data_IF_297896551505
#
_entry.id   IF_297896551505
#
_cell.length_a   1.000
_cell.length_b   1.000
_cell.length_c   1.000
_cell.angle_alpha   90.00
_cell.angle_beta   90.00
_cell.angle_gamma   90.00
#
_symmetry.space_group_name_H-M   'P 1'
#
loop_
_entity.id
_entity.type
_entity.pdbx_description
1 polymer ?
#
# COMPACT_ATOMS: atom_id res chain seq x y z
N UNK A 1 33.86 6.31 -17.99
CA UNK A 1 34.25 5.62 -16.85
C UNK A 1 32.40 5.14 -16.49
N UNK A 2 31.67 3.99 -17.02
CA UNK A 2 30.51 4.29 -16.73
C UNK A 2 29.91 3.65 -15.24
N UNK A 3 29.19 4.31 -14.94
CA UNK A 3 28.73 4.12 -13.63
C UNK A 3 27.76 2.92 -13.76
N UNK A 4 28.05 1.89 -12.97
CA UNK A 4 27.17 0.89 -12.97
C UNK A 4 26.19 1.44 -11.40
N UNK A 5 24.79 1.62 -12.31
CA UNK A 5 23.57 1.76 -11.39
C UNK A 5 23.48 -0.24 -10.38
N UNK A 6 23.77 -0.18 -9.76
CA UNK A 6 23.52 -1.81 -9.19
C UNK A 6 22.08 -1.42 -9.07
N UNK A 7 20.91 -1.95 -9.68
CA UNK A 7 19.51 -2.24 -9.43
C UNK A 7 19.91 -3.21 -8.60
N UNK A 8 19.68 -2.87 -7.66
CA UNK A 8 19.09 -3.80 -6.45
C UNK A 8 17.43 -4.39 -6.38
N UNK A 9 17.49 -5.85 -6.69
CA UNK A 9 16.15 -6.73 -6.82
C UNK A 9 15.37 -6.63 -5.30
N UNK A 10 15.02 -4.89 -4.91
CA UNK A 10 14.79 -5.10 -3.58
C UNK A 10 13.23 -4.43 -3.68
N UNK A 11 12.43 -4.10 -5.25
CA UNK A 11 10.89 -3.40 -5.08
C UNK A 11 10.15 -4.01 -4.76
N UNK A 12 10.26 -5.51 -5.46
CA UNK A 12 8.78 -5.86 -5.49
C UNK A 12 8.30 -6.19 -3.94
N UNK A 13 9.09 -6.51 -3.06
CA UNK A 13 8.39 -7.04 -1.48
C UNK A 13 8.23 -5.51 -1.22
N UNK A 14 8.80 -4.36 -1.42
CA UNK A 14 8.60 -2.91 -0.93
C UNK A 14 7.23 -2.49 -1.33
N UNK A 15 7.08 -2.76 -2.72
CA UNK A 15 5.60 -2.50 -3.03
C UNK A 15 4.71 -3.33 -3.02
N UNK A 16 4.92 -4.60 -2.33
CA UNK A 16 3.67 -5.22 -2.02
C UNK A 16 3.55 -4.97 -0.57
N UNK A 17 4.64 -4.62 0.26
CA UNK A 17 4.53 -4.17 1.62
C UNK A 17 3.44 -2.59 1.84
N UNK A 18 3.99 -1.62 0.93
CA UNK A 18 3.61 -0.28 0.51
C UNK A 18 1.49 -0.43 0.27
N UNK A 19 1.56 -1.39 -0.66
CA UNK A 19 -0.19 -1.91 -0.97
C UNK A 19 -1.05 -2.19 0.26
N UNK A 20 -0.29 -3.21 0.71
CA UNK A 20 -1.01 -3.70 2.32
C UNK A 20 -0.80 -2.81 3.44
N UNK A 21 -0.40 -1.94 3.58
CA UNK A 21 -0.19 -1.15 4.70
C UNK A 21 -0.95 -0.04 4.18
N UNK A 22 -1.44 0.55 2.73
CA UNK A 22 -2.41 1.63 2.17
C UNK A 22 -3.86 0.96 2.43
N UNK A 23 -3.78 -1.05 2.23
CA UNK A 23 -5.11 -1.49 2.35
C UNK A 23 -5.32 -1.30 3.63
N UNK A 24 -4.56 -1.28 4.74
CA UNK A 24 -4.83 -1.07 6.23
C UNK A 24 -5.20 0.13 6.53
N UNK A 25 -4.76 1.05 6.06
CA UNK A 25 -5.27 2.57 6.41
C UNK A 25 -7.11 2.98 6.05
N UNK A 26 -6.41 2.61 4.73
CA UNK A 26 -7.90 2.99 3.79
C UNK A 26 -9.37 2.23 4.23
N UNK A 27 -9.01 1.03 4.74
CA UNK A 27 -9.84 0.12 5.27
C UNK A 27 -11.34 0.22 5.55
N UNK A 28 -11.61 1.41 6.38
CA UNK A 28 -12.62 1.67 7.15
C UNK A 28 -13.13 3.18 6.54
N UNK A 29 -12.33 3.80 5.88
CA UNK A 29 -13.08 4.94 4.87
C UNK A 29 -13.54 4.11 3.40
N UNK A 30 -12.80 3.31 2.83
CA UNK A 30 -13.47 2.10 1.76
C UNK A 30 -14.70 1.36 1.72
N UNK A 31 -15.05 0.70 3.56
CA UNK A 31 -15.51 0.08 3.01
C UNK A 31 -17.23 0.65 3.92
N UNK A 32 -16.77 2.01 5.00
CA UNK A 32 -17.60 3.08 5.20
C UNK A 32 -18.37 4.05 4.10
N UNK A 33 -17.75 4.07 2.39
CA UNK A 33 -18.10 4.84 1.53
C UNK A 33 -18.62 4.32 0.51
N UNK A 34 -18.49 2.41 0.72
CA UNK A 34 -18.79 1.54 -0.41
C UNK A 34 -20.80 1.58 -0.21
N UNK A 35 -20.90 1.13 -1.80
CA UNK A 35 -22.63 1.36 -1.74
C UNK A 35 -22.83 -0.21 -1.90
N UNK A 36 -23.76 -0.61 -1.35
CA UNK A 36 -24.63 -2.15 -1.90
C UNK A 36 -25.23 -1.51 -3.07
N UNK A 37 -25.11 -2.54 -4.35
CA UNK A 37 -25.93 -2.61 -5.07
C UNK A 37 -26.41 -4.13 -5.44
N UNK A 38 -27.11 -4.21 -5.84
CA UNK A 38 -27.97 -5.75 -5.68
C UNK A 38 -27.22 -6.48 -4.42
N UNK A 39 -26.17 -7.29 -4.88
CA UNK A 39 -25.52 -8.19 -3.60
C UNK A 39 -24.47 -8.10 -3.69
N UNK A 40 -23.96 -7.08 -3.84
CA UNK A 40 -22.29 -6.53 -3.90
C UNK A 40 -22.39 -5.37 -3.48
N UNK A 41 -21.31 -4.69 -2.85
CA UNK A 41 -20.33 -3.73 -2.70
C UNK A 41 -19.56 -3.10 -3.49
N UNK A 42 -19.79 -2.02 -4.05
CA UNK A 42 -19.02 -1.14 -4.91
C UNK A 42 -18.38 0.14 -4.34
N UNK A 43 -17.31 0.21 -4.80
CA UNK A 43 -16.05 1.35 -3.88
C UNK A 43 -16.50 3.04 -4.82
N UNK A 44 -16.89 3.45 -4.16
CA UNK A 44 -17.56 5.21 -4.42
C UNK A 44 -16.33 5.81 -4.74
N UNK A 45 -16.04 6.75 -5.51
CA UNK A 45 -15.27 8.14 -5.99
C UNK A 45 -14.13 8.14 -4.23
N UNK A 46 -14.97 8.80 -3.65
CA UNK A 46 -14.66 8.81 -2.24
C UNK A 46 -13.56 7.91 -1.85
N UNK A 47 -13.80 6.47 -2.16
CA UNK A 47 -13.07 5.73 -1.57
C UNK A 47 -12.03 5.52 -2.39
N UNK A 48 -11.76 5.48 -3.61
CA UNK A 48 -10.99 5.59 -4.44
C UNK A 48 -9.90 6.68 -4.68
N UNK A 49 -10.84 7.84 -4.06
CA UNK A 49 -9.81 8.87 -4.00
C UNK A 49 -8.75 8.41 -2.85
N UNK A 50 -9.36 8.03 -1.40
CA UNK A 50 -8.64 7.84 -0.10
C UNK A 50 -8.15 6.73 -0.67
N UNK A 51 -7.70 5.96 -1.45
CA UNK A 51 -6.77 5.20 -1.60
C UNK A 51 -5.38 5.59 -2.34
N UNK A 52 -6.01 6.58 -3.28
CA UNK A 52 -5.06 7.36 -4.13
C UNK A 52 -3.90 8.50 -3.22
N UNK A 53 -5.13 9.00 -2.08
CA UNK A 53 -4.14 9.62 -1.19
C UNK A 53 -3.28 8.96 -0.45
N UNK A 54 -3.16 8.12 -0.13
CA UNK A 54 -2.72 7.25 0.66
C UNK A 54 -1.85 6.90 0.01
N UNK A 55 -1.47 6.86 -1.62
CA UNK A 55 -0.63 6.21 -2.28
C UNK A 55 0.50 7.64 -2.50
N UNK A 56 0.23 8.72 -2.14
CA UNK A 56 0.77 10.16 -2.85
C UNK A 56 0.51 10.98 -3.91
N UNK A 57 -0.28 10.43 -4.38
CA UNK A 57 -1.56 10.44 -5.70
C UNK A 57 -2.65 11.31 -5.15
N UNK A 58 -3.09 12.51 -6.03
CA UNK A 58 -4.24 13.18 -6.40
C UNK A 58 -4.71 11.97 -7.36
N UNK A 59 -6.31 12.06 -7.60
CA UNK A 59 -6.95 12.74 -8.66
C UNK A 59 -7.80 13.95 -9.21
N UNK A 60 -7.89 13.56 -10.56
CA UNK A 60 -8.64 14.73 -10.99
C UNK A 60 -9.11 14.89 -12.37
N UNK A 61 -10.05 15.58 -13.06
CA UNK A 61 -11.16 15.25 -13.98
C UNK A 61 -10.42 16.28 -14.77
N UNK A 62 -10.23 16.28 -15.92
CA UNK A 62 -10.25 17.28 -17.01
C UNK A 62 -11.08 17.07 -18.11
N UNK A 63 -11.15 18.08 -18.78
CA UNK A 63 -11.86 18.10 -20.40
C UNK A 63 -13.05 17.63 -20.79
N UNK A 64 -13.74 18.38 -19.98
CA UNK A 64 -15.83 17.39 -19.60
C UNK A 64 -16.21 17.96 -21.14
N UNK A 65 -16.69 17.54 -22.07
CA UNK A 65 -16.33 17.70 -23.50
C UNK A 65 -18.08 16.83 -24.01
N UNK A 66 -19.18 17.60 -24.18
CA UNK A 66 -20.37 17.04 -25.33
C UNK A 66 -19.66 16.49 -26.29
N UNK A 67 -20.18 15.12 -26.60
CA UNK A 67 -19.94 14.22 -27.90
C UNK A 67 -21.23 13.52 -28.24
N UNK A 68 -21.10 13.27 -28.98
CA UNK A 68 -22.49 12.25 -29.79
C UNK A 68 -22.94 10.98 -28.56
N UNK A 69 -24.18 11.32 -28.08
CA UNK A 69 -24.66 10.59 -27.40
C UNK A 69 -24.52 10.84 -26.08
N UNK A 70 -23.43 11.47 -25.80
CA UNK A 70 -23.60 11.82 -24.43
C UNK A 70 -22.28 12.87 -23.90
N UNK A 71 -21.75 12.83 -22.51
CA UNK A 71 -20.50 13.73 -22.01
C UNK A 71 -19.22 12.81 -21.96
N UNK A 72 -18.42 13.13 -22.38
CA UNK A 72 -16.89 12.31 -22.05
C UNK A 72 -16.02 13.34 -21.41
N UNK A 73 -15.12 12.82 -20.69
CA UNK A 73 -14.49 13.57 -19.72
C UNK A 73 -13.26 12.53 -19.19
N UNK A 74 -11.97 13.29 -19.02
CA UNK A 74 -10.75 12.18 -18.66
C UNK A 74 -10.66 12.69 -17.65
N UNK A 75 -10.48 11.50 -16.39
CA UNK A 75 -9.34 11.46 -15.29
C UNK A 75 -8.13 10.97 -15.32
N UNK A 76 -7.58 11.78 -14.15
CA UNK A 76 -6.23 11.39 -14.38
C UNK A 76 -6.14 11.20 -12.82
N UNK A 77 -4.84 10.35 -12.85
CA UNK A 77 -3.98 10.48 -11.38
C UNK A 77 -2.50 10.73 -11.32
N UNK A 78 -2.38 11.30 -10.16
CA UNK A 78 -1.16 12.20 -10.34
C UNK A 78 -0.17 12.17 -9.39
N UNK A 79 0.75 11.74 -9.23
CA UNK A 79 1.75 11.91 -7.91
C UNK A 79 1.74 13.18 -7.76
N UNK A 80 2.13 13.61 -6.49
CA UNK A 80 1.94 15.05 -5.40
C UNK A 80 3.25 15.33 -5.47
N UNK A 81 4.44 14.47 -5.81
CA UNK A 81 5.82 14.80 -5.35
C UNK A 81 6.21 15.76 -6.95
N UNK A 82 6.23 15.00 -7.89
CA UNK A 82 6.27 15.01 -9.20
C UNK A 82 5.42 15.71 -10.24
N UNK A 83 4.10 15.26 -9.73
CA UNK A 83 3.28 15.93 -11.05
C UNK A 83 3.15 15.15 -12.01
N UNK A 84 4.04 13.52 -12.06
CA UNK A 84 3.68 12.35 -13.21
C UNK A 84 2.28 12.32 -12.99
N UNK A 85 2.21 11.78 -14.01
CA UNK A 85 0.30 11.24 -14.10
C UNK A 85 0.84 9.72 -14.49
N UNK A 86 0.23 9.03 -13.18
CA UNK A 86 0.77 7.64 -13.56
C UNK A 86 -0.94 6.45 -14.09
N UNK A 87 -1.89 7.08 -13.88
CA UNK A 87 -3.32 6.32 -14.90
C UNK A 87 -3.93 7.18 -15.61
N UNK A 88 -4.31 7.15 -16.47
CA UNK A 88 -5.33 7.97 -17.32
C UNK A 88 -6.84 6.94 -17.26
N UNK A 89 -8.09 7.81 -17.60
CA UNK A 89 -9.05 6.80 -18.18
C UNK A 89 -10.19 7.56 -18.35
N UNK A 90 -10.65 7.27 -19.29
CA UNK A 90 -12.33 8.12 -19.74
C UNK A 90 -13.15 7.57 -19.26
N UNK A 91 -14.58 8.92 -18.76
CA UNK A 91 -15.19 8.66 -18.10
C UNK A 91 -16.41 8.89 -18.84
N UNK A 92 -17.53 8.40 -19.84
CA UNK A 92 -18.66 8.66 -19.96
C UNK A 92 -20.03 8.07 -19.39
N UNK A 93 -21.01 9.75 -20.06
CA UNK A 93 -22.39 9.79 -19.05
C UNK A 93 -23.13 9.76 -20.64
N UNK A 94 -23.93 8.78 -20.83
CA UNK A 94 -24.80 8.45 -21.97
C UNK A 94 -26.06 9.24 -22.04
N UNK A 95 -26.92 9.88 -22.76
CA UNK A 95 -27.99 10.68 -23.17
C UNK A 95 -28.97 9.27 -22.74
N UNK A 96 -28.85 8.27 -23.11
CA UNK A 96 -29.58 7.30 -23.01
C UNK A 96 -29.49 6.78 -21.56
N UNK A 97 -29.37 6.76 -20.53
CA UNK A 97 -28.93 6.67 -19.04
C UNK A 97 -30.58 7.55 -18.65
N UNK A 98 -31.20 6.56 -18.57
CA UNK A 98 -32.47 7.07 -17.99
C UNK A 98 -32.62 7.81 -16.89
N UNK A 99 -31.93 7.63 -15.21
CA UNK A 99 -31.72 8.46 -14.10
C UNK A 99 -31.05 9.62 -14.39
N UNK A 100 -30.27 9.71 -15.37
CA UNK A 100 -29.26 10.80 -15.97
C UNK A 100 -29.78 11.80 -16.91
N UNK A 101 -30.75 11.54 -17.71
CA UNK A 101 -30.77 12.11 -19.01
C UNK A 101 -31.60 13.21 -18.74
N UNK A 102 -32.49 13.11 -17.66
CA UNK A 102 -32.93 14.66 -17.21
C UNK A 102 -32.64 15.34 -16.34
N UNK A 103 -31.54 15.17 -15.83
CA UNK A 103 -30.85 15.76 -14.95
C UNK A 103 -30.22 17.12 -15.35
N UNK A 104 -29.85 18.31 -14.85
CA UNK A 104 -29.14 19.19 -15.24
C UNK A 104 -28.02 19.38 -15.94
N UNK A 105 -27.40 19.87 -16.78
CA UNK A 105 -26.10 19.92 -17.73
C UNK A 105 -24.91 19.87 -15.82
N UNK A 106 -24.85 20.51 -15.27
CA UNK A 106 -23.71 20.95 -14.28
C UNK A 106 -23.87 19.23 -13.58
N UNK A 107 -25.07 18.28 -13.46
CA UNK A 107 -25.28 17.37 -12.34
C UNK A 107 -24.65 16.55 -13.50
N UNK A 108 -24.63 16.54 -14.80
CA UNK A 108 -24.57 15.26 -15.99
C UNK A 108 -22.94 15.65 -16.01
N UNK A 109 -22.34 17.02 -15.98
CA UNK A 109 -20.95 17.14 -16.15
C UNK A 109 -19.70 16.60 -14.99
N UNK A 110 -21.08 16.60 -13.80
CA UNK A 110 -20.10 16.38 -12.53
C UNK A 110 -20.43 15.14 -12.40
N UNK A 111 -21.37 14.49 -12.87
CA UNK A 111 -21.04 12.64 -12.61
C UNK A 111 -20.36 12.34 -13.73
N UNK A 112 -19.94 13.01 -15.30
CA UNK A 112 -19.04 12.30 -16.26
C UNK A 112 -17.68 12.38 -15.84
N UNK A 113 -17.23 13.83 -14.52
CA UNK A 113 -15.99 13.52 -13.99
C UNK A 113 -15.72 12.26 -13.01
N UNK A 114 -17.05 12.50 -11.82
CA UNK A 114 -16.75 11.38 -10.92
C UNK A 114 -16.17 9.57 -11.79
N UNK A 115 -17.22 9.43 -13.06
CA UNK A 115 -16.97 8.34 -13.63
C UNK A 115 -15.29 8.15 -13.99
N UNK A 116 -15.05 9.50 -14.27
CA UNK A 116 -13.17 9.60 -14.86
C UNK A 116 -12.51 9.38 -13.62
N UNK A 117 -12.67 10.04 -12.61
CA UNK A 117 -11.58 9.99 -11.39
C UNK A 117 -11.82 8.34 -10.85
N UNK A 118 -12.80 7.36 -10.84
CA UNK A 118 -13.02 6.55 -10.38
C UNK A 118 -12.47 5.34 -11.26
N UNK A 119 -12.63 5.76 -12.89
CA UNK A 119 -11.70 4.64 -13.35
C UNK A 119 -10.11 4.77 -13.50
N UNK A 120 -9.66 6.04 -13.29
CA UNK A 120 -8.31 6.38 -13.12
C UNK A 120 -7.90 5.65 -11.90
N UNK A 121 -8.66 5.89 -10.59
CA UNK A 121 -8.10 5.45 -9.97
C UNK A 121 -8.10 3.80 -9.41
N UNK A 122 -8.91 3.36 -10.51
CA UNK A 122 -9.54 1.62 -10.15
C UNK A 122 -8.10 1.18 -10.76
N UNK A 123 -8.07 1.81 -12.61
CA UNK A 123 -6.50 1.34 -12.87
C UNK A 123 -5.17 1.53 -13.01
N UNK A 124 -5.22 2.79 -11.96
CA UNK A 124 -3.80 2.20 -10.70
C UNK A 124 -3.68 1.57 -9.16
N UNK A 125 -5.05 1.27 -9.15
CA UNK A 125 -5.03 0.58 -7.63
C UNK A 125 -6.11 -0.02 -7.27
N UNK A 126 -7.04 -0.87 -8.24
CA UNK A 126 -7.73 -2.12 -7.98
C UNK A 126 -7.13 -3.10 -7.16
N UNK A 127 -5.65 -3.61 -7.35
CA UNK A 127 -5.22 -4.25 -6.26
C UNK A 127 -5.74 -4.35 -5.39
N UNK A 128 -5.15 -2.92 -4.60
CA UNK A 128 -5.36 -2.84 -3.05
C UNK A 128 -6.52 -2.69 -2.64
N UNK A 129 -7.69 -2.65 -3.50
CA UNK A 129 -9.50 -2.86 -3.40
C UNK A 129 -9.90 -4.34 -2.42
N UNK A 130 -8.72 -5.84 -3.53
CA UNK A 130 -8.94 -6.73 -2.95
C UNK A 130 -7.89 -7.10 -1.72
N UNK A 131 -7.37 -6.14 -1.57
CA UNK A 131 -6.42 -6.45 -0.01
C UNK A 131 -7.37 -5.71 0.63
N UNK A 132 -8.34 -4.81 0.54
CA UNK A 132 -9.15 -4.31 1.80
C UNK A 132 -9.81 -5.39 2.48
N UNK A 133 -11.21 -6.07 1.00
CA UNK A 133 -11.83 -6.75 1.53
C UNK A 133 -12.34 -7.52 -0.50
N UNK A 134 -12.06 -8.37 0.12
CA UNK A 134 -12.15 -9.47 -1.30
C UNK A 134 -13.26 -9.60 -1.51
N UNK A 135 -14.58 -8.99 -1.13
CA UNK A 135 -15.92 -9.23 -1.13
C UNK A 135 -16.33 -7.82 -1.87
N UNK A 136 -15.51 -6.66 -1.81
CA UNK A 136 -15.22 -5.51 -2.69
C UNK A 136 -15.36 -5.60 -3.82
N UNK A 137 -16.22 -5.33 -5.00
CA UNK A 137 -16.12 -4.96 -6.30
C UNK A 137 -15.06 -3.94 -6.39
N UNK A 138 -14.48 -3.85 -7.40
CA UNK A 138 -12.96 -3.36 -8.23
C UNK A 138 -13.84 -2.62 -9.01
N UNK A 139 -15.42 -2.66 -9.72
CA UNK A 139 -15.67 -2.06 -10.71
C UNK A 139 -16.51 -1.03 -9.23
N UNK A 140 -15.98 0.60 -9.98
CA UNK A 140 -16.50 1.53 -9.40
C UNK A 140 -18.02 1.81 -8.91
N UNK A 141 -19.06 2.26 -8.25
CA UNK A 141 -19.74 2.04 -7.99
C UNK A 141 -20.49 3.39 -9.09
N UNK A 142 -20.19 4.47 -9.34
CA UNK A 142 -20.10 5.03 -10.80
C UNK A 142 -20.70 4.45 -11.78
N UNK A 143 -20.05 3.48 -12.24
CA UNK A 143 -20.29 2.48 -14.10
C UNK A 143 -21.21 1.50 -13.26
N UNK A 144 -21.93 1.50 -12.15
CA UNK A 144 -22.77 0.39 -12.26
C UNK A 144 -24.17 0.57 -11.92
N UNK A 145 -25.14 0.08 -13.14
CA UNK A 145 -26.30 0.33 -13.39
C UNK A 145 -27.52 0.37 -12.15
N UNK A 146 -28.54 1.14 -11.67
CA UNK A 146 -29.51 1.19 -10.75
C UNK A 146 -29.99 -0.54 -11.07
N UNK A 147 -30.03 -1.52 -9.83
CA UNK A 147 -30.21 -2.13 -9.81
C UNK A 147 -29.23 -3.90 -9.54
N UNK A 148 -28.08 -3.21 -10.12
CA UNK A 148 -26.86 -3.56 -10.76
C UNK A 148 -26.78 -4.33 -11.89
N UNK A 149 -26.06 -5.50 -12.52
CA UNK A 149 -25.68 -5.78 -13.89
C UNK A 149 -26.98 -6.86 -13.95
N UNK A 150 -28.16 -6.68 -14.66
CA UNK A 150 -29.07 -8.01 -14.94
C UNK A 150 -28.40 -8.84 -15.28
N UNK A 151 -28.08 -9.67 -14.73
CA UNK A 151 -27.91 -11.10 -14.39
C UNK A 151 -27.33 -11.88 -12.98
N UNK A 152 -27.74 -12.49 -12.27
CA UNK A 152 -27.16 -13.17 -11.49
C UNK A 152 -25.83 -14.34 -12.02
N UNK A 153 -25.10 -13.77 -12.75
CA UNK A 153 -23.65 -14.05 -12.94
C UNK A 153 -23.20 -14.30 -11.40
N UNK A 154 -23.28 -15.28 -10.90
CA UNK A 154 -22.39 -16.62 -9.99
C UNK A 154 -21.11 -16.56 -10.52
N UNK A 155 -20.35 -15.22 -10.15
CA UNK A 155 -18.63 -14.92 -10.38
C UNK A 155 -18.46 -16.15 -9.51
N UNK A 156 -18.00 -17.51 -9.61
CA UNK A 156 -17.81 -18.56 -8.83
C UNK A 156 -16.98 -17.91 -7.93
N UNK A 157 -17.18 -17.67 -6.52
CA UNK A 157 -16.63 -17.02 -5.25
C UNK A 157 -15.89 -18.63 -5.01
N UNK A 158 -16.18 -19.66 -5.19
CA UNK A 158 -15.49 -21.22 -4.49
C UNK A 158 -14.35 -21.59 -5.13
N UNK A 159 -13.70 -20.71 -6.07
CA UNK A 159 -12.47 -20.93 -7.06
C UNK A 159 -11.67 -20.17 -5.53
N UNK A 160 -11.88 -19.53 -4.55
CA UNK A 160 -10.76 -18.85 -3.59
C UNK A 160 -11.47 -19.37 -2.37
N UNK A 161 -11.56 -20.17 -1.94
CA UNK A 161 -11.93 -20.64 -0.44
C UNK A 161 -10.73 -19.94 0.48
N UNK A 162 -10.98 -19.49 1.42
CA UNK A 162 -9.62 -18.13 2.17
C UNK A 162 -8.74 -19.14 2.24
N UNK A 163 -7.50 -19.65 2.12
CA UNK A 163 -6.35 -20.65 2.90
C UNK A 163 -6.75 -20.86 4.44
N UNK A 164 -7.34 -22.01 5.02
CA UNK A 164 -7.25 -22.12 6.14
C UNK A 164 -5.82 -21.67 7.12
N UNK A 165 -6.21 -21.56 8.01
CA UNK A 165 -5.02 -20.74 8.93
C UNK A 165 -3.70 -21.60 8.77
N UNK A 166 -3.90 -23.12 8.85
CA UNK A 166 -2.97 -23.82 8.95
C UNK A 166 -1.80 -23.68 6.62
N UNK A 167 -2.95 -23.69 5.79
CA UNK A 167 -2.00 -22.92 4.71
C UNK A 167 -1.78 -21.81 5.06
N UNK A 168 -1.93 -20.73 6.11
CA UNK A 168 -1.94 -19.45 5.86
C UNK A 168 -0.06 -19.51 6.19
N UNK A 169 -0.07 -20.15 7.48
CA UNK A 169 0.90 -20.58 8.33
C UNK A 169 2.62 -21.58 7.44
N UNK A 170 1.45 -22.09 6.53
CA UNK A 170 2.70 -23.26 5.73
C UNK A 170 3.25 -22.07 4.49
N UNK A 171 2.27 -21.45 4.14
CA UNK A 171 2.61 -19.97 2.68
C UNK A 171 3.76 -19.27 3.45
N UNK A 172 3.40 -18.92 4.60
CA UNK A 172 4.07 -18.00 5.45
C UNK A 172 5.28 -18.43 5.93
N UNK A 173 5.45 -19.91 6.45
CA UNK A 173 6.74 -20.47 6.78
C UNK A 173 7.44 -20.41 5.47
N UNK A 174 6.63 -21.13 4.28
CA UNK A 174 7.86 -21.03 2.99
C UNK A 174 8.17 -19.41 2.48
N UNK A 175 7.43 -18.93 2.26
CA UNK A 175 7.65 -17.59 2.38
C UNK A 175 8.84 -16.41 2.95
N UNK A 176 8.59 -17.11 4.43
CA UNK A 176 9.91 -16.70 5.58
C UNK A 176 11.09 -17.31 5.11
N UNK A 177 10.87 -18.90 4.53
CA UNK A 177 12.14 -19.57 4.06
C UNK A 177 12.83 -19.18 2.68
N UNK A 178 12.13 -19.04 1.74
CA UNK A 178 12.40 -18.06 0.74
C UNK A 178 13.19 -17.07 0.70
N UNK A 179 12.68 -16.49 1.84
CA UNK A 179 12.90 -14.84 2.39
C UNK A 179 14.56 -15.20 3.05
N UNK A 180 15.02 -16.29 3.73
CA UNK A 180 16.46 -16.43 3.68
C UNK A 180 17.07 -16.54 2.74
N UNK A 181 17.08 -15.23 1.70
CA UNK A 181 18.10 -14.80 0.87
C UNK A 181 19.43 -14.72 1.67
N UNK A 182 20.91 -14.82 1.14
CA UNK A 182 22.17 -14.66 1.90
C UNK A 182 22.49 -13.45 2.26
N UNK A 183 21.43 -12.55 1.68
CA UNK A 183 21.73 -11.16 2.03
C UNK A 183 21.03 -10.28 3.08
N UNK A 184 20.05 -11.32 3.85
CA UNK A 184 19.15 -11.06 4.64
C UNK A 184 19.98 -11.27 5.94
N UNK A 185 21.80 -11.73 5.95
CA UNK A 185 22.25 -12.30 6.99
C UNK A 185 23.20 -10.90 7.31
N UNK A 186 22.56 -9.79 7.50
CA UNK A 186 23.36 -9.19 8.94
C UNK A 186 23.43 -9.56 9.74
N UNK A 187 24.35 -10.10 10.30
CA UNK A 187 24.52 -10.69 10.99
C UNK A 187 24.79 -10.72 12.54
N UNK A 188 23.23 -10.58 13.34
CA UNK A 188 22.78 -10.08 14.39
C UNK A 188 24.27 -10.65 15.24
N UNK A 189 24.35 -9.66 16.15
CA UNK A 189 25.33 -9.69 17.29
C UNK A 189 24.90 -10.33 18.49
N UNK A 190 25.27 -10.52 19.52
CA UNK A 190 25.28 -11.06 20.87
C UNK A 190 26.04 -10.38 21.77
N UNK A 191 24.80 -9.24 22.40
CA UNK A 191 25.73 -8.55 23.41
C UNK A 191 26.70 -8.81 24.98
N UNK A 192 28.01 -8.41 24.57
CA UNK A 192 28.84 -9.33 25.81
C UNK A 192 29.12 -8.73 27.35
N UNK A 193 28.10 -7.48 27.24
CA UNK A 193 28.23 -7.01 28.52
C UNK A 193 27.03 -6.12 28.91
N UNK A 194 26.56 -5.95 30.09
CA UNK A 194 25.99 -5.01 30.55
C UNK A 194 24.55 -5.64 30.76
N UNK A 195 23.25 -4.75 31.11
CA UNK A 195 21.96 -5.52 31.41
C UNK A 195 21.63 -6.72 30.74
N UNK A 196 21.76 -6.70 29.33
CA UNK A 196 21.95 -7.92 28.26
C UNK A 196 22.75 -8.91 27.88
N UNK A 197 23.57 -8.71 28.96
CA UNK A 197 24.70 -10.04 28.14
C UNK A 197 24.03 -10.75 27.91
N UNK A 198 24.79 -11.75 26.75
CA UNK A 198 23.96 -12.70 26.09
C UNK A 198 23.05 -12.94 25.46
N UNK A 199 22.14 -11.59 25.01
CA UNK A 199 21.07 -11.36 24.49
C UNK A 199 21.40 -11.20 22.86
N UNK A 200 20.74 -11.63 21.86
CA UNK A 200 20.90 -10.82 20.30
C UNK A 200 20.00 -9.26 20.42
N UNK A 201 20.96 -8.60 19.74
CA UNK A 201 20.40 -6.96 19.05
C UNK A 201 19.04 -7.12 18.87
N UNK A 202 18.42 -7.80 17.91
CA UNK A 202 17.20 -7.79 17.82
C UNK A 202 16.66 -8.63 18.39
N UNK A 203 16.81 -9.41 19.50
CA UNK A 203 16.20 -10.29 20.57
C UNK A 203 15.58 -8.81 22.00
N UNK A 204 16.62 -7.96 22.05
CA UNK A 204 17.01 -6.60 22.93
C UNK A 204 15.59 -6.12 22.27
N UNK A 205 15.56 -5.55 21.24
CA UNK A 205 15.07 -4.49 20.38
C UNK A 205 13.76 -5.00 20.12
N UNK A 206 12.76 -6.47 20.57
CA UNK A 206 11.57 -6.88 20.44
C UNK A 206 10.86 -6.15 21.79
N UNK A 207 11.26 -5.53 22.92
CA UNK A 207 10.93 -4.90 23.75
C UNK A 207 11.32 -3.45 24.32
N UNK A 208 10.25 -2.34 24.39
CA UNK A 208 10.25 -1.00 24.52
C UNK A 208 11.89 -0.80 25.49
N UNK A 209 11.51 -1.67 26.25
CA UNK A 209 12.89 -1.11 27.13
C UNK A 209 14.12 -1.46 26.66
N UNK A 210 14.37 -2.93 25.99
CA UNK A 210 15.40 -3.24 25.23
C UNK A 210 15.94 -2.26 24.24
N UNK A 211 14.82 -1.48 23.63
CA UNK A 211 15.32 -1.02 22.43
C UNK A 211 15.39 0.49 22.85
N UNK A 212 15.15 0.98 23.84
CA UNK A 212 15.21 2.26 24.65
C UNK A 212 16.72 2.31 25.03
N UNK A 213 17.04 1.03 25.81
CA UNK A 213 18.48 0.68 25.89
C UNK A 213 19.58 0.40 24.59
N UNK A 214 19.05 0.22 23.68
CA UNK A 214 19.76 0.09 22.34
C UNK A 214 20.35 1.26 21.58
N UNK A 215 18.79 2.80 21.90
CA UNK A 215 19.11 3.74 21.40
C UNK A 215 20.52 4.45 22.62
N UNK A 216 19.76 4.43 23.39
CA UNK A 216 21.43 5.04 24.43
C UNK A 216 22.63 4.22 24.22
N UNK A 217 22.55 3.23 23.95
CA UNK A 217 23.98 2.23 23.30
C UNK A 217 24.69 2.91 22.51
N UNK A 218 23.63 3.14 21.59
CA UNK A 218 24.32 3.56 20.37
C UNK A 218 25.48 5.09 20.35
N UNK A 219 25.05 5.50 20.96
CA UNK A 219 25.29 7.09 21.52
C UNK A 219 26.45 6.91 22.68
N UNK A 220 26.63 5.87 23.15
CA UNK A 220 28.11 5.64 24.16
C UNK A 220 28.90 5.82 23.57
N UNK A 221 30.18 6.43 23.58
CA UNK A 221 31.68 6.21 22.97
C UNK A 221 32.41 5.40 23.20
N UNK A 222 32.88 4.76 22.16
CA UNK A 222 33.41 3.61 21.92
C UNK A 222 35.18 3.44 23.19
N UNK A 223 35.35 2.46 23.59
CA UNK A 223 36.62 2.43 24.31
C UNK A 223 37.56 2.38 22.58
N UNK A 224 38.75 2.90 23.06
CA UNK A 224 39.74 2.52 21.94
C UNK A 224 41.07 2.06 22.55
N UNK A 225 41.56 0.71 21.56
CA UNK A 225 42.65 0.13 21.69
C UNK A 225 43.61 1.02 22.34
N UNK A 226 44.54 0.07 22.65
CA UNK A 226 45.80 0.92 23.14
C UNK A 226 46.49 1.52 21.67
N UNK A 227 46.24 1.32 20.41
CA UNK A 227 46.42 2.12 19.27
C UNK A 227 45.82 3.15 19.09
N UNK A 228 44.75 3.82 20.03
CA UNK A 228 44.08 4.96 19.62
C UNK A 228 42.58 5.01 18.69
N UNK A 229 42.66 3.57 18.43
CA UNK A 229 41.33 3.21 17.64
C UNK A 229 40.46 2.69 18.48
N UNK A 230 38.98 3.08 18.01
CA UNK A 230 37.99 2.01 18.81
C UNK A 230 38.06 0.38 18.49
N UNK A 231 37.93 -0.70 19.55
CA UNK A 231 37.80 -2.27 19.47
C UNK A 231 36.79 -2.82 17.82
N UNK A 232 37.51 -3.10 17.52
CA UNK A 232 36.82 -3.08 15.95
C UNK A 232 35.65 -4.15 15.91
N UNK A 233 35.44 -4.82 17.03
CA UNK A 233 34.24 -5.54 17.75
C UNK A 233 33.00 -4.60 18.18
N UNK A 234 33.67 -3.73 18.74
CA UNK A 234 32.67 -2.74 19.43
C UNK A 234 32.61 -1.85 18.29
N UNK A 235 32.89 -1.11 17.40
CA UNK A 235 32.43 -1.03 15.91
C UNK A 235 31.46 -1.47 15.08
N UNK A 236 31.63 -3.42 15.15
CA UNK A 236 30.56 -3.61 14.38
C UNK A 236 29.33 -3.98 14.79
N UNK A 237 29.45 -3.95 16.17
CA UNK A 237 28.38 -4.30 17.37
C UNK A 237 27.11 -3.04 17.16
N UNK A 238 28.07 -1.64 17.06
CA UNK A 238 27.72 -0.46 17.35
C UNK A 238 27.03 -0.68 16.04
N UNK A 239 27.05 -0.86 14.09
CA UNK A 239 26.45 -1.00 13.15
C UNK A 239 25.27 -1.66 12.85
N UNK A 240 25.52 -2.72 13.58
CA UNK A 240 24.38 -3.84 13.94
C UNK A 240 23.16 -3.31 14.62
N UNK A 241 23.46 -2.35 16.02
CA UNK A 241 22.56 -1.54 16.79
C UNK A 241 22.07 -0.65 15.86
N UNK A 242 22.79 -0.05 15.31
CA UNK A 242 22.24 1.33 14.40
C UNK A 242 21.13 0.61 13.33
N UNK A 243 21.70 -0.41 12.65
CA UNK A 243 20.62 -0.97 11.78
C UNK A 243 19.46 -1.51 12.30
N UNK A 244 19.46 -2.09 13.29
CA UNK A 244 17.86 -2.36 13.84
C UNK A 244 17.39 -1.43 14.19
N UNK A 245 18.18 -0.09 15.21
CA UNK A 245 17.31 0.83 15.51
C UNK A 245 16.45 1.39 14.13
N UNK A 246 17.12 1.82 13.24
CA UNK A 246 16.53 1.94 12.02
C UNK A 246 15.46 1.45 11.17
N UNK A 247 15.69 -0.15 11.88
CA UNK A 247 14.67 -1.00 11.35
C UNK A 247 13.40 -0.54 12.30
N UNK A 248 13.93 -0.41 13.64
CA UNK A 248 12.32 -0.66 14.74
C UNK A 248 11.91 0.51 14.38
N UNK A 249 12.61 2.20 14.57
CA UNK A 249 12.15 3.26 13.90
C UNK A 249 11.05 3.41 12.64
N UNK A 250 11.08 2.44 11.54
CA UNK A 250 10.14 2.48 10.94
C UNK A 250 8.93 1.41 10.92
N UNK A 251 9.04 0.81 11.77
CA UNK A 251 7.93 -0.10 12.33
C UNK A 251 7.26 0.99 13.79
N UNK A 252 7.61 2.00 14.22
CA UNK A 252 7.10 2.55 15.42
C UNK A 252 6.47 3.95 14.60
N UNK A 253 6.59 4.17 13.26
CA UNK A 253 5.71 5.28 12.98
C UNK A 253 4.32 5.03 13.19
N UNK A 254 3.15 5.49 13.86
CA UNK A 254 2.10 5.34 14.24
C UNK A 254 1.29 5.80 13.40
N UNK A 255 0.52 5.23 12.37
CA UNK A 255 -0.42 5.31 11.86
C UNK A 255 -1.61 4.34 12.15
#
# INVERSE_FOLDING_TARGET
>A
METQLATTNTGVAQHIRQATDVAGACREIVKATAQRIGNKDYVKVEGWQSIAVAHGCVASAKDVERVEGGWKCIGEVRRMDNGQVISTAEGFLGDDEDMWAKRPTYARRAMCQTRAISRACRSAFAHVVVLIDRNLSTTPAEEVPMGGFDEPRQLNTDKYEAPSNEEIKEITAQLVEEKKSPDSQIKDMVIGFGKYKGKSVREIARHSEGFSWLMWLSEQPLKNAPDGQPYRKDVQLRAVVKAVIEEGEKDEIPF
#
